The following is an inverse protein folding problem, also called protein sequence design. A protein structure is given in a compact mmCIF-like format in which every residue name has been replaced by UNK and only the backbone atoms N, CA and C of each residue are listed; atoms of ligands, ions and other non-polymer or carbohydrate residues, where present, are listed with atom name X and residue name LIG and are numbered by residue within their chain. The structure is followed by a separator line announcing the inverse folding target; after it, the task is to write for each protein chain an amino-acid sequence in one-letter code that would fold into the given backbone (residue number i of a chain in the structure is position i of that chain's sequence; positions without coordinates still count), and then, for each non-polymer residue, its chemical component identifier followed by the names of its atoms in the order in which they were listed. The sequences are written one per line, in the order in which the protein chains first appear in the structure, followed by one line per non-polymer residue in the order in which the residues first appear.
data_IF_118976405045
#
_entry.id   IF_118976405045
#
_cell.length_a   1.000
_cell.length_b   1.000
_cell.length_c   1.000
_cell.angle_alpha   90.00
_cell.angle_beta   90.00
_cell.angle_gamma   90.00
#
_symmetry.space_group_name_H-M   'P 1'
#
loop_
_entity.id
_entity.type
_entity.pdbx_description
1 polymer ?
#
# COMPACT_ATOMS: atom_id res chain seq x y z
N UNK A 1 -9.26 -1.67 48.27
CA UNK A 1 -8.98 -0.91 47.46
C UNK A 1 -8.05 -2.09 46.60
N UNK A 2 -8.26 -2.29 45.57
CA UNK A 2 -7.96 -3.43 44.54
C UNK A 2 -8.08 -2.85 42.90
N UNK A 3 -8.78 -1.76 42.84
CA UNK A 3 -8.81 -1.53 41.16
C UNK A 3 -7.65 -0.80 40.49
N UNK A 4 -7.08 -0.08 41.18
CA UNK A 4 -5.90 0.39 40.72
C UNK A 4 -5.01 -0.20 39.77
N UNK A 5 -4.60 -1.66 40.46
CA UNK A 5 -3.40 -2.62 39.79
C UNK A 5 -3.82 -3.24 38.65
N UNK A 6 -5.08 -3.61 38.77
CA UNK A 6 -6.04 -4.44 37.46
C UNK A 6 -6.01 -3.54 35.97
N UNK A 7 -6.11 -2.46 36.34
CA UNK A 7 -6.14 -1.18 34.98
C UNK A 7 -4.75 -0.61 34.92
N UNK A 8 -3.74 -0.98 35.60
CA UNK A 8 -2.37 -0.84 35.05
C UNK A 8 -1.60 -2.01 34.51
N UNK A 9 -2.47 -3.22 34.84
CA UNK A 9 -2.10 -4.62 33.83
C UNK A 9 -2.30 -4.37 32.58
N UNK A 10 -4.24 -3.86 32.59
CA UNK A 10 -4.80 -4.05 31.21
C UNK A 10 -4.44 -2.93 30.19
N UNK A 11 -3.82 -1.29 30.29
CA UNK A 11 -3.55 -0.37 29.77
C UNK A 11 -2.07 -1.22 28.87
N UNK A 12 -0.98 -2.00 29.25
CA UNK A 12 0.05 -2.26 28.11
C UNK A 12 -0.70 -3.47 27.36
N UNK A 13 -1.83 -4.13 27.49
CA UNK A 13 -2.31 -5.35 26.92
C UNK A 13 -3.30 -4.40 26.15
N UNK A 14 -4.09 -3.74 25.85
CA UNK A 14 -4.49 -2.99 25.14
C UNK A 14 -3.61 -1.86 23.82
N UNK A 15 -2.86 -1.37 24.56
CA UNK A 15 -1.31 -0.76 23.98
C UNK A 15 -0.84 -1.94 22.76
N UNK A 16 -0.50 -3.44 23.43
CA UNK A 16 -0.07 -4.06 22.43
C UNK A 16 -1.10 -4.19 21.23
N UNK A 17 -2.73 -4.29 21.49
CA UNK A 17 -3.51 -5.17 21.17
C UNK A 17 -3.80 -3.92 19.75
N UNK A 18 -3.46 -2.76 20.23
CA UNK A 18 -3.83 -1.24 19.26
C UNK A 18 -2.09 -1.60 18.56
N UNK A 19 -1.50 -1.72 18.37
CA UNK A 19 0.18 -1.90 18.04
C UNK A 19 -0.03 -3.09 16.70
N UNK A 20 -0.44 -3.97 17.13
CA UNK A 20 -1.14 -5.22 16.49
C UNK A 20 -1.49 -4.96 15.38
N UNK A 21 -2.94 -4.07 15.57
CA UNK A 21 -4.06 -4.25 14.86
C UNK A 21 -3.30 -2.73 13.80
N UNK A 22 -2.79 -1.81 14.39
CA UNK A 22 -2.22 -0.72 13.38
C UNK A 22 -1.09 -1.46 12.37
N UNK A 23 -0.45 -2.65 12.78
CA UNK A 23 0.20 -3.21 11.97
C UNK A 23 -0.38 -4.01 10.72
N UNK A 24 -1.51 -4.44 11.26
CA UNK A 24 -2.19 -5.39 10.55
C UNK A 24 -2.93 -4.40 9.65
N UNK A 25 -3.42 -3.33 10.27
CA UNK A 25 -4.00 -2.14 9.00
C UNK A 25 -3.43 -1.63 8.00
N UNK A 26 -1.95 -1.39 7.99
CA UNK A 26 -0.80 -0.29 7.68
C UNK A 26 -0.14 -1.86 6.54
N UNK A 27 -0.60 -2.92 7.21
CA UNK A 27 0.30 -4.03 5.95
C UNK A 27 -0.50 -4.30 5.08
N UNK A 28 -1.75 -4.18 5.26
CA UNK A 28 -3.37 -4.53 4.49
C UNK A 28 -3.44 -3.15 3.18
N UNK A 29 -3.13 -2.19 3.85
CA UNK A 29 -2.94 -1.32 3.03
C UNK A 29 -2.28 -0.53 1.91
N UNK A 30 -0.68 -1.43 2.41
CA UNK A 30 0.13 -1.19 1.32
C UNK A 30 0.21 -2.36 0.26
N UNK A 31 -0.86 -3.17 0.05
CA UNK A 31 -0.91 -4.32 -1.04
C UNK A 31 -2.28 -4.28 -1.60
N UNK A 32 -3.42 -4.03 -1.32
CA UNK A 32 -4.46 -3.72 -2.23
C UNK A 32 -5.03 -2.63 -2.33
N UNK A 33 -4.49 -1.61 -2.70
CA UNK A 33 -4.56 -0.33 -3.65
C UNK A 33 -3.75 0.18 -4.84
N UNK A 34 -2.22 -1.21 -5.33
CA UNK A 34 -1.69 -1.62 -6.47
C UNK A 34 -2.61 -2.20 -7.35
N UNK A 35 -3.79 -2.94 -7.72
CA UNK A 35 -4.71 -3.91 -7.96
C UNK A 35 -5.73 -2.89 -8.61
N UNK A 36 -6.61 -1.96 -7.79
CA UNK A 36 -7.44 -1.64 -8.20
C UNK A 36 -7.70 -0.43 -9.58
N UNK A 37 -6.16 0.25 -9.56
CA UNK A 37 -5.51 1.36 -10.30
C UNK A 37 -4.51 1.61 -11.34
N UNK A 38 -4.16 0.22 -11.55
CA UNK A 38 -2.61 0.51 -12.21
C UNK A 38 -3.81 1.78 -13.59
N UNK A 39 -3.22 2.68 -13.90
CA UNK A 39 -3.49 3.19 -15.23
C UNK A 39 -2.97 2.93 -16.13
N UNK A 40 -3.57 2.90 -17.72
CA UNK A 40 -2.78 2.38 -18.76
C UNK A 40 -1.37 3.15 -18.18
N UNK A 41 -1.12 4.13 -17.83
CA UNK A 41 0.14 4.65 -17.84
C UNK A 41 1.19 3.87 -17.10
N UNK A 42 0.52 3.49 -15.90
CA UNK A 42 1.21 2.39 -14.78
C UNK A 42 1.93 1.16 -15.82
N UNK A 43 1.41 0.87 -16.82
CA UNK A 43 1.20 -0.55 -16.88
C UNK A 43 2.39 -0.11 -18.68
N UNK A 44 2.43 0.70 -18.93
CA UNK A 44 3.21 0.88 -20.36
C UNK A 44 4.88 1.45 -19.33
N UNK A 45 4.97 1.96 -17.85
CA UNK A 45 6.02 2.44 -17.46
C UNK A 45 6.93 0.62 -16.59
N UNK A 46 5.91 -0.11 -16.46
CA UNK A 46 6.24 -1.23 -15.53
C UNK A 46 7.14 -2.02 -16.87
N UNK A 47 6.43 -2.18 -18.38
CA UNK A 47 6.70 -2.61 -19.50
C UNK A 47 8.37 -1.64 -20.23
N UNK A 48 8.32 -0.88 -20.16
CA UNK A 48 9.41 0.18 -20.48
C UNK A 48 10.85 -0.02 -19.52
N UNK A 49 10.02 -0.57 -18.20
CA UNK A 49 11.63 -0.51 -16.88
C UNK A 49 11.63 -1.97 -17.17
N UNK A 50 10.45 -3.24 -17.90
CA UNK A 50 11.41 -4.68 -18.00
C UNK A 50 12.22 -4.88 -19.48
N UNK A 51 12.22 -3.48 -20.31
CA UNK A 51 12.62 -3.59 -21.47
C UNK A 51 11.37 -4.34 -22.63
N UNK A 52 10.79 -4.76 -22.06
CA UNK A 52 9.93 -5.11 -23.25
C UNK A 52 9.05 -4.31 -24.13
N UNK A 53 9.39 -2.95 -23.97
CA UNK A 53 9.00 -1.97 -25.30
C UNK A 53 10.09 -1.15 -25.31
N UNK A 54 9.96 -0.42 -26.43
CA UNK A 54 11.06 0.75 -26.52
C UNK A 54 11.05 2.22 -26.44
N UNK A 55 11.99 2.96 -26.06
CA UNK A 55 11.58 4.28 -25.45
C UNK A 55 10.59 4.96 -26.74
N UNK A 56 10.52 4.55 -28.06
CA UNK A 56 9.69 5.11 -28.58
C UNK A 56 8.00 4.36 -28.95
N UNK A 57 7.98 3.55 -28.76
CA UNK A 57 6.51 2.86 -28.19
C UNK A 57 6.38 3.33 -27.25
N UNK A 58 6.62 3.44 -25.92
CA UNK A 58 6.57 4.63 -24.93
C UNK A 58 6.10 5.50 -24.80
N UNK A 59 6.47 6.88 -25.55
CA UNK A 59 6.29 7.64 -26.17
C UNK A 59 4.96 7.76 -26.66
N UNK A 60 5.03 6.81 -27.81
CA UNK A 60 3.56 7.04 -28.87
C UNK A 60 2.46 6.65 -27.68
N UNK A 61 2.60 5.35 -27.23
CA UNK A 61 1.71 5.02 -26.15
C UNK A 61 1.12 6.08 -25.35
N UNK A 62 1.50 6.60 -24.34
CA UNK A 62 1.74 7.84 -23.58
C UNK A 62 0.97 8.94 -24.17
N UNK A 63 1.71 9.40 -25.23
CA UNK A 63 0.50 10.38 -26.18
C UNK A 63 -1.09 9.92 -26.62
N UNK A 64 -1.32 8.57 -26.77
CA UNK A 64 -2.45 7.84 -27.20
C UNK A 64 -3.85 8.33 -26.00
N UNK A 65 -2.67 7.93 -25.00
CA UNK A 65 -3.45 7.95 -23.68
C UNK A 65 -3.90 9.68 -22.72
N UNK A 66 -2.64 10.17 -23.30
CA UNK A 66 -3.34 11.66 -23.45
C UNK A 66 -4.17 12.65 -24.38
N UNK A 67 -5.14 11.84 -24.50
CA UNK A 67 -5.96 12.40 -25.69
C UNK A 67 -7.44 11.63 -25.46
#
# INVERSE_FOLDING_TARGET
MGGWGFFMMLIPLLLIGLIIYALYQLGSSKRSDEVSSKTPEDILAERFAKGEISEEEYNRMKATLKK
#
